data_IF_009935344742
#
_entry.id   IF_009935344742
#
_cell.length_a   1.000
_cell.length_b   1.000
_cell.length_c   1.000
_cell.angle_alpha   90.00
_cell.angle_beta   90.00
_cell.angle_gamma   90.00
#
_symmetry.space_group_name_H-M   'P 1'
#
loop_
_entity.id
_entity.type
_entity.pdbx_description
1 polymer ?
#
# COMPACT_ATOMS: atom_id res chain seq x y z
N UNK A 1 2.32 -32.04 -59.32
CA UNK A 1 0.78 -32.55 -59.26
C UNK A 1 0.23 -32.59 -58.55
N UNK A 2 -0.40 -31.91 -57.61
CA UNK A 2 -1.24 -32.31 -55.93
C UNK A 2 -1.18 -33.84 -55.07
N UNK A 3 -1.11 -33.50 -54.62
CA UNK A 3 -1.65 -34.21 -53.69
C UNK A 3 -1.86 -34.38 -51.95
N UNK A 4 -3.05 -33.39 -52.00
CA UNK A 4 -3.67 -32.38 -51.11
C UNK A 4 -5.24 -32.94 -50.57
N UNK A 5 -5.22 -33.97 -49.50
CA UNK A 5 -6.47 -33.82 -48.83
C UNK A 5 -6.16 -34.49 -48.09
N UNK A 6 -5.43 -34.52 -46.62
CA UNK A 6 -6.26 -35.23 -45.45
C UNK A 6 -5.47 -35.02 -44.09
N UNK A 7 -5.84 -33.22 -44.15
CA UNK A 7 -5.43 -33.28 -42.49
C UNK A 7 -6.65 -31.80 -42.74
N UNK A 8 -8.10 -32.22 -42.24
CA UNK A 8 -9.06 -31.18 -42.07
C UNK A 8 -10.24 -32.12 -41.31
N UNK A 9 -10.08 -33.13 -40.10
CA UNK A 9 -11.48 -33.49 -39.22
C UNK A 9 -11.28 -33.79 -38.16
N UNK A 10 -9.62 -33.43 -37.43
CA UNK A 10 -9.59 -33.84 -35.96
C UNK A 10 -9.84 -32.99 -35.29
N UNK A 11 -10.32 -31.68 -35.58
CA UNK A 11 -9.84 -30.59 -34.81
C UNK A 11 -11.82 -30.14 -34.75
N UNK A 12 -12.89 -30.91 -35.04
CA UNK A 12 -14.12 -30.29 -35.00
C UNK A 12 -14.99 -31.57 -34.35
N UNK A 13 -14.48 -32.52 -33.92
CA UNK A 13 -14.70 -33.54 -32.80
C UNK A 13 -14.17 -33.45 -30.72
N UNK A 14 -13.74 -32.45 -30.49
CA UNK A 14 -13.43 -32.14 -29.07
C UNK A 14 -14.29 -31.40 -28.43
N UNK A 15 -15.70 -30.97 -28.92
CA UNK A 15 -16.30 -29.67 -28.24
C UNK A 15 -17.72 -30.32 -28.02
N UNK A 16 -18.32 -31.93 -28.16
CA UNK A 16 -19.32 -32.78 -28.24
C UNK A 16 -19.23 -33.80 -26.99
N UNK A 17 -18.53 -33.17 -25.85
CA UNK A 17 -18.76 -34.44 -24.45
C UNK A 17 -18.78 -33.53 -23.75
N UNK A 18 -20.12 -32.46 -22.91
CA UNK A 18 -20.14 -31.71 -21.41
C UNK A 18 -22.10 -31.38 -21.98
N UNK A 19 -23.08 -31.96 -21.78
CA UNK A 19 -24.16 -31.57 -21.86
C UNK A 19 -24.04 -30.18 -20.73
N UNK A 20 -23.95 -28.61 -21.53
CA UNK A 20 -24.65 -28.11 -20.92
C UNK A 20 -25.91 -27.69 -20.80
N UNK A 21 -26.35 -27.52 -19.58
CA UNK A 21 -28.02 -26.74 -19.41
C UNK A 21 -28.15 -25.69 -20.17
N UNK A 22 -28.68 -25.44 -20.54
CA UNK A 22 -29.04 -24.41 -21.21
C UNK A 22 -29.34 -22.73 -21.25
N UNK A 23 -29.00 -22.05 -21.61
CA UNK A 23 -29.83 -20.24 -21.75
C UNK A 23 -29.24 -19.49 -20.09
N UNK A 24 -28.05 -19.19 -20.11
CA UNK A 24 -27.39 -18.62 -18.49
C UNK A 24 -26.20 -18.49 -19.08
N UNK A 25 -26.05 -17.01 -18.39
CA UNK A 25 -24.22 -16.61 -18.29
C UNK A 25 -23.44 -18.24 -18.09
N UNK A 26 -22.50 -18.44 -19.29
CA UNK A 26 -21.89 -19.84 -18.44
C UNK A 26 -21.06 -19.48 -17.54
N UNK A 27 -21.09 -20.52 -16.59
CA UNK A 27 -19.99 -20.35 -15.52
C UNK A 27 -18.91 -20.53 -15.90
N UNK A 28 -17.46 -19.42 -15.24
CA UNK A 28 -16.43 -19.55 -15.47
C UNK A 28 -15.66 -20.62 -14.65
N UNK A 29 -14.67 -21.42 -14.88
CA UNK A 29 -13.48 -22.30 -13.93
C UNK A 29 -12.38 -21.46 -14.20
N UNK A 30 -11.78 -20.26 -12.55
CA UNK A 30 -10.26 -19.53 -12.99
C UNK A 30 -9.73 -20.26 -11.77
N UNK A 31 -8.50 -20.24 -12.42
CA UNK A 31 -7.54 -21.12 -11.24
C UNK A 31 -6.63 -19.97 -10.76
N UNK A 32 -6.59 -19.41 -9.53
CA UNK A 32 -5.43 -18.81 -8.94
C UNK A 32 -4.00 -19.77 -8.24
N UNK A 33 -3.12 -19.38 -9.48
CA UNK A 33 -2.67 -19.95 -9.18
C UNK A 33 -1.40 -19.01 -8.97
N UNK A 34 -1.03 -18.55 -7.17
CA UNK A 34 -0.36 -17.67 -6.14
C UNK A 34 0.77 -17.72 -6.37
N UNK A 35 1.70 -17.69 -6.83
CA UNK A 35 3.41 -17.89 -6.24
C UNK A 35 3.69 -17.67 -4.51
N UNK A 36 2.86 -16.30 -3.76
CA UNK A 36 2.76 -16.06 -2.35
C UNK A 36 1.60 -15.69 -2.58
N UNK A 37 0.43 -16.16 -1.37
CA UNK A 37 -0.75 -15.54 -0.17
C UNK A 37 -0.73 -14.42 0.22
N UNK A 38 -1.60 -13.74 -0.40
CA UNK A 38 -2.60 -12.32 0.35
C UNK A 38 -3.88 -12.73 0.16
N UNK A 39 -4.31 -12.70 1.74
CA UNK A 39 -6.15 -12.66 1.57
C UNK A 39 -6.46 -11.60 1.34
N UNK A 40 -5.99 -10.51 0.77
CA UNK A 40 -6.97 -9.64 0.72
C UNK A 40 -7.05 -9.32 -1.27
N UNK A 41 -6.13 -9.76 -1.37
CA UNK A 41 -6.34 -10.19 -2.96
C UNK A 41 -6.99 -11.02 -3.61
N UNK A 42 -7.22 -11.87 -2.23
CA UNK A 42 -8.27 -13.34 -2.70
C UNK A 42 -9.81 -12.75 -2.48
N UNK A 43 -9.68 -12.01 -1.83
CA UNK A 43 -11.55 -11.24 -1.23
C UNK A 43 -11.57 -10.18 -2.11
N UNK A 44 -10.76 -9.59 -3.11
CA UNK A 44 -10.90 -9.03 -3.95
C UNK A 44 -11.63 -10.03 -5.31
N UNK A 45 -10.88 -10.71 -5.74
CA UNK A 45 -11.18 -11.88 -6.74
C UNK A 45 -12.47 -12.51 -6.18
N UNK A 46 -12.31 -13.14 -4.95
CA UNK A 46 -14.07 -13.35 -4.81
C UNK A 46 -15.48 -12.64 -4.62
N UNK A 47 -14.94 -11.36 -4.22
CA UNK A 47 -15.55 -10.00 -4.67
C UNK A 47 -16.08 -9.99 -6.10
N UNK A 48 -15.46 -10.39 -6.73
CA UNK A 48 -15.76 -10.37 -8.12
C UNK A 48 -16.58 -11.41 -8.76
N UNK A 49 -15.78 -12.27 -8.26
CA UNK A 49 -16.39 -13.80 -9.12
C UNK A 49 -18.22 -13.89 -8.27
N UNK A 50 -18.20 -13.47 -7.25
CA UNK A 50 -19.93 -13.36 -6.68
C UNK A 50 -20.87 -13.06 -7.41
N UNK A 51 -20.40 -11.77 -8.17
CA UNK A 51 -21.26 -11.13 -8.94
C UNK A 51 -21.13 -11.86 -10.47
N UNK A 52 -20.58 -12.50 -10.92
CA UNK A 52 -19.77 -13.13 -12.36
C UNK A 52 -20.71 -14.75 -12.18
N UNK A 53 -20.37 -15.64 -11.68
CA UNK A 53 -20.75 -16.90 -11.42
C UNK A 53 -19.59 -17.90 -11.50
N UNK A 54 -18.23 -16.97 -10.78
CA UNK A 54 -17.09 -18.12 -11.11
C UNK A 54 -17.17 -18.96 -10.07
N UNK A 55 -16.66 -19.92 -10.84
CA UNK A 55 -15.92 -20.72 -10.07
C UNK A 55 -14.22 -20.61 -9.84
N UNK A 56 -13.82 -19.81 -8.60
CA UNK A 56 -12.23 -20.27 -8.19
C UNK A 56 -11.32 -21.17 -7.24
N UNK A 57 -10.78 -22.04 -8.61
CA UNK A 57 -9.95 -22.82 -7.71
C UNK A 57 -8.85 -22.49 -7.32
N UNK A 58 -8.35 -22.58 -5.69
CA UNK A 58 -7.12 -22.39 -4.90
C UNK A 58 -6.05 -23.39 -4.16
N UNK A 59 -5.24 -23.75 -4.95
CA UNK A 59 -4.34 -24.55 -4.20
C UNK A 59 -2.93 -24.45 -4.13
N UNK A 60 -2.47 -24.52 -2.67
CA UNK A 60 -1.04 -24.09 -2.37
C UNK A 60 -0.02 -24.91 -2.35
N UNK A 61 -0.45 -26.30 -2.77
CA UNK A 61 0.64 -27.06 -3.08
C UNK A 61 0.87 -27.53 -4.41
N UNK A 62 -0.16 -28.16 -5.53
CA UNK A 62 -0.20 -27.83 -6.17
C UNK A 62 -0.53 -26.74 -7.41
N UNK A 63 -0.08 -25.50 -7.43
CA UNK A 63 -0.85 -24.17 -7.98
C UNK A 63 -1.24 -24.19 -9.38
N UNK A 64 -0.45 -25.38 -10.24
CA UNK A 64 -1.18 -25.18 -11.75
C UNK A 64 -1.11 -26.87 -11.81
N UNK A 65 -2.58 -27.54 -11.51
CA UNK A 65 -2.74 -29.01 -11.12
C UNK A 65 -2.62 -29.45 -13.05
N UNK A 66 -2.10 -30.84 -12.78
CA UNK A 66 -1.77 -31.42 -14.33
C UNK A 66 -3.18 -31.59 -15.70
N UNK A 67 -3.69 -31.65 -15.30
CA UNK A 67 -4.97 -31.70 -15.85
C UNK A 67 -6.29 -30.83 -15.83
N UNK A 68 -5.43 -29.61 -14.90
CA UNK A 68 -6.83 -28.37 -15.09
C UNK A 68 -7.60 -27.89 -16.17
N UNK A 69 -8.52 -27.81 -16.25
CA UNK A 69 -9.30 -27.31 -17.52
C UNK A 69 -10.59 -25.85 -17.30
N UNK A 70 -9.53 -24.98 -17.64
CA UNK A 70 -11.07 -23.59 -16.93
C UNK A 70 -10.50 -22.68 -18.00
N UNK A 71 -11.44 -21.72 -17.75
CA UNK A 71 -11.71 -20.42 -18.92
C UNK A 71 -10.38 -19.39 -18.28
N UNK A 72 -9.77 -19.42 -17.19
CA UNK A 72 -8.37 -18.38 -17.44
C UNK A 72 -7.90 -18.07 -15.85
N UNK A 73 -6.96 -18.09 -15.53
CA UNK A 73 -5.76 -17.68 -14.80
C UNK A 73 -5.62 -16.22 -14.43
N UNK A 74 -5.63 -15.96 -12.46
CA UNK A 74 -5.08 -15.26 -12.04
C UNK A 74 -3.61 -15.40 -11.21
N UNK A 75 -2.60 -15.03 -11.41
CA UNK A 75 -1.16 -15.51 -10.94
C UNK A 75 -1.04 -14.27 -9.77
N UNK A 76 0.24 -14.67 -9.10
CA UNK A 76 0.98 -13.97 -8.30
C UNK A 76 2.74 -14.46 -8.98
N UNK A 77 3.14 -14.21 -10.03
CA UNK A 77 4.38 -14.31 -10.68
C UNK A 77 5.54 -13.95 -9.95
N UNK A 78 6.31 -15.02 -9.11
CA UNK A 78 7.05 -14.44 -8.31
C UNK A 78 8.89 -14.77 -8.99
N UNK A 79 10.30 -14.46 -8.04
CA UNK A 79 11.13 -14.95 -8.52
C UNK A 79 11.57 -16.77 -8.51
N UNK A 80 10.18 -17.21 -8.50
CA UNK A 80 10.89 -18.72 -9.00
C UNK A 80 10.12 -18.93 -10.06
N UNK A 81 10.98 -19.96 -11.18
CA UNK A 81 10.39 -19.78 -12.65
C UNK A 81 9.47 -21.22 -12.87
N UNK A 82 9.52 -21.72 -12.07
CA UNK A 82 8.69 -23.29 -12.07
C UNK A 82 7.00 -22.92 -12.31
N UNK A 83 6.70 -21.73 -11.66
CA UNK A 83 5.51 -21.31 -11.64
C UNK A 83 5.13 -21.08 -13.37
N UNK A 84 5.79 -19.90 -13.76
CA UNK A 84 5.98 -19.67 -15.14
C UNK A 84 6.02 -20.78 -16.26
N UNK A 85 6.63 -22.00 -15.77
CA UNK A 85 7.15 -22.99 -17.15
C UNK A 85 5.70 -23.47 -17.00
N UNK A 86 4.74 -23.57 -15.99
CA UNK A 86 3.33 -24.42 -16.10
C UNK A 86 2.65 -23.46 -16.80
N UNK A 87 2.57 -22.10 -16.25
CA UNK A 87 1.39 -21.01 -16.28
C UNK A 87 1.43 -21.43 -18.21
N UNK A 88 2.69 -21.12 -19.09
CA UNK A 88 3.07 -20.93 -20.06
C UNK A 88 2.28 -22.29 -20.87
N UNK A 89 1.75 -23.42 -20.50
CA UNK A 89 1.58 -24.21 -21.12
C UNK A 89 -0.17 -24.40 -21.62
N UNK A 90 -0.73 -23.34 -20.58
CA UNK A 90 -2.31 -23.33 -20.76
C UNK A 90 -2.19 -23.07 -21.74
N UNK A 91 -3.99 -22.97 -22.58
CA UNK A 91 -4.29 -22.32 -23.48
C UNK A 91 -5.19 -21.58 -23.49
N UNK A 92 -5.64 -20.39 -22.15
CA UNK A 92 -6.55 -19.59 -21.43
C UNK A 92 -5.72 -18.36 -21.30
N UNK A 93 -6.50 -17.15 -20.98
CA UNK A 93 -6.30 -15.92 -20.88
C UNK A 93 -5.29 -15.82 -19.33
N UNK A 94 -4.23 -15.27 -18.84
CA UNK A 94 -3.88 -15.54 -17.61
C UNK A 94 -3.44 -13.59 -17.39
N UNK A 95 -3.56 -13.37 -16.27
CA UNK A 95 -3.89 -12.27 -15.60
C UNK A 95 -2.68 -11.72 -14.70
N UNK A 96 -1.34 -11.69 -14.44
CA UNK A 96 -0.57 -11.24 -13.25
C UNK A 96 -0.88 -10.20 -12.74
N UNK A 97 -0.42 -10.35 -10.87
CA UNK A 97 -0.66 -9.07 -10.33
C UNK A 97 0.71 -8.91 -9.40
N UNK A 98 1.51 -9.26 -9.82
CA UNK A 98 3.08 -9.72 -9.69
C UNK A 98 3.75 -8.33 -10.57
N UNK A 99 4.65 -7.59 -9.61
CA UNK A 99 5.58 -6.55 -10.57
C UNK A 99 6.82 -7.40 -10.24
N UNK A 100 6.68 -8.47 -10.17
CA UNK A 100 8.25 -9.23 -9.77
C UNK A 100 9.53 -9.98 -11.26
N UNK A 101 8.60 -10.25 -12.34
CA UNK A 101 8.57 -10.38 -13.52
C UNK A 101 8.46 -9.66 -15.09
N UNK A 102 9.11 -8.50 -15.01
CA UNK A 102 8.30 -7.28 -15.94
C UNK A 102 8.71 -7.66 -17.26
N UNK A 103 9.67 -8.34 -17.27
CA UNK A 103 10.34 -9.19 -18.63
C UNK A 103 9.58 -10.14 -18.86
N UNK A 104 8.51 -11.05 -18.47
CA UNK A 104 7.78 -12.23 -18.91
C UNK A 104 6.39 -10.70 -19.56
N UNK A 105 5.47 -10.54 -21.11
CA UNK A 105 4.76 -9.81 -21.07
C UNK A 105 3.38 -10.45 -20.64
N UNK A 106 3.12 -10.33 -20.14
CA UNK A 106 1.31 -11.26 -19.83
C UNK A 106 0.41 -9.05 -18.87
N UNK A 107 -0.90 -9.52 -19.57
CA UNK A 107 -2.10 -8.31 -18.60
C UNK A 107 -1.83 -8.30 -17.14
N UNK A 108 -1.37 -7.28 -16.90
CA UNK A 108 -0.99 -6.53 -15.64
C UNK A 108 -2.34 -6.15 -14.78
N UNK A 109 -2.24 -6.36 -13.66
CA UNK A 109 -2.82 -5.48 -12.85
C UNK A 109 -1.96 -5.96 -11.53
N UNK A 110 -1.39 -4.31 -10.84
CA UNK A 110 -0.28 -4.47 -9.70
C UNK A 110 -0.68 -3.32 -8.82
N UNK A 111 -0.28 -2.82 -7.66
CA UNK A 111 -0.10 -1.98 -6.83
C UNK A 111 0.83 -0.65 -7.45
N UNK A 112 0.83 0.90 -7.72
CA UNK A 112 1.55 1.68 -7.69
C UNK A 112 2.63 1.85 -6.82
N UNK A 113 3.73 1.24 -6.66
CA UNK A 113 4.92 1.33 -6.12
C UNK A 113 5.66 2.29 -5.77
N UNK A 114 5.46 3.01 -7.48
CA UNK A 114 5.92 4.52 -7.15
C UNK A 114 4.95 5.29 -6.29
N UNK A 115 3.66 5.43 -6.58
CA UNK A 115 2.83 6.09 -5.79
C UNK A 115 2.92 6.20 -4.08
N UNK A 116 3.20 4.52 -4.15
CA UNK A 116 3.54 4.25 -1.91
C UNK A 116 4.89 4.73 -1.86
N UNK A 117 5.89 4.86 -2.78
CA UNK A 117 7.28 5.50 -2.49
C UNK A 117 6.73 7.05 -2.39
N UNK A 118 6.03 7.67 -3.09
CA UNK A 118 6.23 9.17 -3.20
C UNK A 118 5.28 9.76 -1.61
N UNK A 119 4.02 8.65 -1.31
CA UNK A 119 3.12 9.03 -0.12
C UNK A 119 4.36 8.55 0.83
N UNK A 120 4.94 7.59 1.36
CA UNK A 120 5.97 7.41 2.52
C UNK A 120 6.96 8.62 2.47
N UNK A 121 7.61 9.33 1.33
CA UNK A 121 8.34 10.38 1.13
C UNK A 121 7.72 11.63 2.12
N UNK A 122 6.37 12.02 1.46
CA UNK A 122 5.49 13.07 1.65
C UNK A 122 4.42 13.04 3.29
N UNK A 123 4.68 11.67 3.73
CA UNK A 123 4.39 11.19 4.97
C UNK A 123 5.49 11.40 6.00
N UNK A 124 6.41 11.40 5.84
CA UNK A 124 7.75 11.41 6.90
C UNK A 124 8.16 13.41 6.83
N UNK A 125 8.51 14.17 5.46
CA UNK A 125 8.50 15.53 4.95
C UNK A 125 7.34 16.10 5.86
N UNK A 126 6.08 15.80 5.91
CA UNK A 126 5.22 16.21 6.73
C UNK A 126 5.05 16.19 8.38
N UNK A 127 5.64 15.72 8.80
CA UNK A 127 6.20 15.19 10.09
C UNK A 127 7.40 15.91 10.16
N UNK A 128 8.12 16.88 9.76
CA UNK A 128 9.12 17.60 9.73
C UNK A 128 10.82 16.99 10.27
N UNK A 129 10.89 15.26 9.35
CA UNK A 129 11.89 14.42 9.31
C UNK A 129 12.82 14.90 8.39
N UNK A 130 14.36 14.71 9.07
CA UNK A 130 15.21 15.31 7.59
C UNK A 130 16.48 14.02 7.81
N UNK A 131 16.36 13.31 8.48
CA UNK A 131 17.12 12.05 8.30
C UNK A 131 16.42 10.64 7.81
N UNK A 132 16.35 10.11 6.43
CA UNK A 132 15.72 9.46 6.48
C UNK A 132 16.46 7.71 6.15
N UNK A 133 15.74 6.61 6.08
CA UNK A 133 16.24 5.41 5.59
C UNK A 133 14.81 4.31 4.95
N UNK A 134 15.82 3.84 3.89
CA UNK A 134 14.96 3.10 3.34
C UNK A 134 15.37 1.41 4.06
N UNK A 135 14.71 0.67 4.38
CA UNK A 135 15.25 -0.79 4.92
C UNK A 135 14.11 -1.64 3.91
N UNK A 136 15.46 -2.78 3.18
CA UNK A 136 14.27 -3.88 2.46
C UNK A 136 16.02 -5.48 3.30
N UNK A 137 15.26 -6.50 3.07
CA UNK A 137 16.12 -7.72 3.05
C UNK A 137 16.76 -8.35 1.58
N UNK A 138 16.19 -7.61 0.56
CA UNK A 138 16.94 -7.83 -0.91
C UNK A 138 15.88 -6.44 -2.14
N UNK A 139 16.58 -6.73 -2.87
CA UNK A 139 16.72 -5.85 -4.08
C UNK A 139 15.61 -6.59 -5.11
N UNK A 140 14.74 -6.56 -5.12
CA UNK A 140 13.43 -7.15 -6.00
C UNK A 140 12.69 -6.01 -7.02
N UNK A 141 12.12 -6.15 -7.85
CA UNK A 141 11.77 -5.18 -8.79
C UNK A 141 10.48 -4.30 -8.23
N UNK A 142 9.78 -4.40 -7.69
CA UNK A 142 8.56 -3.87 -6.87
C UNK A 142 10.00 -3.04 -5.67
N UNK A 143 10.81 -3.83 -5.09
CA UNK A 143 11.09 -2.84 -3.65
C UNK A 143 11.93 -1.97 -4.46
N UNK A 144 12.57 -1.96 -5.79
CA UNK A 144 13.22 -1.07 -6.75
C UNK A 144 12.39 0.22 -6.94
N UNK A 145 11.52 0.19 -7.25
CA UNK A 145 10.46 0.82 -8.02
C UNK A 145 9.76 2.17 -6.72
N UNK A 146 9.77 1.69 -5.49
CA UNK A 146 9.08 1.95 -4.61
C UNK A 146 10.63 2.34 -3.57
N UNK A 147 11.11 1.75 -3.49
CA UNK A 147 12.73 2.61 -3.13
C UNK A 147 13.03 3.92 -3.92
N UNK A 148 13.24 4.17 -4.91
CA UNK A 148 13.55 4.96 -5.78
C UNK A 148 12.75 5.97 -6.12
N UNK A 149 11.25 5.84 -6.03
CA UNK A 149 10.08 6.73 -5.97
C UNK A 149 10.45 7.74 -4.32
N UNK A 150 10.68 6.78 -3.63
CA UNK A 150 11.26 7.36 -1.95
C UNK A 150 12.01 8.09 -2.17
N UNK A 151 13.34 7.62 -2.45
CA UNK A 151 14.35 8.50 -2.48
C UNK A 151 13.95 9.98 -3.70
N UNK A 152 13.75 9.71 -4.65
CA UNK A 152 13.64 10.52 -5.59
C UNK A 152 12.54 11.93 -5.32
N UNK A 153 11.30 11.63 -4.53
CA UNK A 153 10.58 12.32 -3.48
C UNK A 153 11.23 13.43 -2.61
N UNK A 154 11.89 12.52 -1.78
CA UNK A 154 12.95 13.10 -0.89
C UNK A 154 13.65 14.01 -1.67
N UNK A 155 14.32 13.54 -2.98
CA UNK A 155 15.32 14.79 -3.16
C UNK A 155 14.78 15.75 -3.78
N UNK A 156 13.52 16.14 -4.69
CA UNK A 156 12.71 17.11 -4.45
C UNK A 156 12.81 18.17 -3.71
N UNK A 157 12.81 17.75 -2.05
CA UNK A 157 12.88 18.85 -1.08
C UNK A 157 14.71 18.93 -0.33
N UNK A 158 15.53 18.46 -0.99
CA UNK A 158 17.19 18.58 -0.81
C UNK A 158 18.01 17.62 0.32
N UNK A 159 16.62 15.86 0.20
CA UNK A 159 16.92 15.43 1.68
C UNK A 159 17.46 14.10 0.65
N UNK A 160 18.36 13.76 1.34
CA UNK A 160 18.99 12.32 1.12
C UNK A 160 18.38 11.28 1.88
N UNK A 161 18.17 10.14 1.16
CA UNK A 161 17.82 8.63 2.00
C UNK A 161 19.14 7.42 2.24
N UNK A 162 18.89 7.06 3.06
CA UNK A 162 20.30 6.15 3.67
C UNK A 162 19.21 4.52 2.79
N UNK A 163 19.91 3.50 2.10
CA UNK A 163 19.52 2.13 1.48
C UNK A 163 20.00 1.41 2.67
N UNK A 164 19.64 0.71 3.25
CA UNK A 164 19.69 -0.39 4.23
C UNK A 164 19.31 -1.58 3.46
N UNK A 165 20.31 -1.92 2.80
CA UNK A 165 20.17 -3.44 1.99
C UNK A 165 21.10 -4.15 2.38
N UNK A 166 20.11 -5.20 3.31
CA UNK A 166 20.58 -6.70 3.79
C UNK A 166 21.14 -7.81 1.98
N UNK A 167 22.50 -7.21 1.86
CA UNK A 167 22.45 -8.46 0.94
C UNK A 167 23.31 -9.72 1.31
N UNK A 168 23.26 -10.46 1.05
CA UNK A 168 24.08 -11.63 1.55
C UNK A 168 25.23 -11.45 1.36
N UNK A 169 26.40 -12.02 2.47
CA UNK A 169 27.48 -12.29 2.36
C UNK A 169 27.72 -12.71 1.32
N UNK A 170 29.19 -12.99 0.27
CA UNK A 170 29.47 -13.55 -0.72
C UNK A 170 29.47 -14.90 -0.07
N UNK A 171 28.94 -16.10 -0.30
CA UNK A 171 29.42 -17.46 -0.18
C UNK A 171 28.21 -18.44 -0.26
N UNK A 172 28.35 -19.77 -0.13
CA UNK A 172 27.01 -20.99 -0.42
C UNK A 172 26.11 -21.07 1.24
N UNK A 173 26.27 -19.88 2.45
CA UNK A 173 25.47 -20.22 3.41
C UNK A 173 24.21 -19.48 3.94
N UNK A 174 23.32 -19.93 4.31
CA UNK A 174 22.34 -19.40 3.76
C UNK A 174 22.53 -18.29 5.33
N UNK A 175 22.61 -16.81 5.18
CA UNK A 175 21.88 -15.70 6.27
C UNK A 175 21.28 -16.46 7.34
N UNK A 176 21.56 -16.48 8.75
CA UNK A 176 20.96 -16.38 9.29
C UNK A 176 20.11 -14.86 9.98
N UNK A 177 18.77 -14.96 10.45
CA UNK A 177 18.03 -14.21 11.12
C UNK A 177 18.97 -12.87 12.40
N UNK A 178 19.56 -13.81 12.34
CA UNK A 178 20.37 -13.19 13.67
C UNK A 178 21.41 -12.44 13.64
N UNK A 179 22.42 -12.69 12.01
CA UNK A 179 22.88 -12.54 11.54
C UNK A 179 22.78 -10.46 10.94
N UNK A 180 21.63 -10.94 10.25
CA UNK A 180 20.72 -9.63 9.76
C UNK A 180 20.30 -8.78 11.19
N UNK A 181 19.83 -9.26 12.16
CA UNK A 181 19.26 -8.48 13.41
C UNK A 181 20.70 -7.29 14.12
N UNK A 182 21.89 -8.37 13.99
CA UNK A 182 23.16 -7.37 14.95
C UNK A 182 23.21 -6.67 13.40
N UNK A 183 23.47 -6.52 12.59
CA UNK A 183 23.62 -5.63 11.26
C UNK A 183 22.30 -4.44 11.58
N UNK A 184 21.33 -4.80 11.66
CA UNK A 184 20.45 -3.98 11.95
C UNK A 184 20.32 -2.86 12.95
N UNK A 185 21.15 -3.57 14.37
CA UNK A 185 21.28 -2.87 15.52
C UNK A 185 22.24 -1.52 14.87
N UNK A 186 23.13 -2.75 14.61
CA UNK A 186 24.76 -1.24 14.08
C UNK A 186 24.62 -0.29 12.87
N UNK A 187 23.67 -0.60 12.25
CA UNK A 187 23.28 0.71 11.37
C UNK A 187 22.03 1.63 11.91
N UNK A 188 21.00 1.03 12.50
CA UNK A 188 20.13 1.69 13.31
C UNK A 188 20.91 2.54 14.20
N UNK A 189 21.78 2.09 15.15
CA UNK A 189 22.83 2.95 16.21
C UNK A 189 23.37 3.70 15.30
N UNK A 190 24.13 3.96 14.00
CA UNK A 190 24.58 4.68 13.93
C UNK A 190 23.81 5.76 12.47
N UNK A 191 23.08 5.62 12.47
CA UNK A 191 22.13 6.75 11.40
C UNK A 191 21.40 7.91 12.70
N UNK A 192 21.75 9.34 12.03
CA UNK A 192 21.21 10.27 12.81
C UNK A 192 19.87 10.57 13.14
N UNK A 193 19.47 10.97 14.44
CA UNK A 193 18.47 11.45 14.73
C UNK A 193 17.37 12.54 15.33
N UNK A 194 16.48 12.45 14.83
CA UNK A 194 15.04 11.52 14.92
C UNK A 194 15.28 10.92 12.79
N UNK A 195 14.97 9.98 12.91
CA UNK A 195 15.10 8.83 11.96
C UNK A 195 14.00 8.52 11.18
N UNK A 196 13.29 8.99 10.07
CA UNK A 196 12.47 7.96 9.52
C UNK A 196 12.20 6.85 8.32
N UNK A 197 12.06 5.85 9.17
CA UNK A 197 12.80 4.57 8.24
C UNK A 197 11.37 3.94 7.58
N UNK A 198 11.51 3.61 6.48
CA UNK A 198 10.47 3.66 5.34
C UNK A 198 10.57 2.10 5.38
N UNK A 199 9.88 0.75 5.44
CA UNK A 199 10.10 -0.49 5.64
C UNK A 199 9.35 -0.91 4.09
N UNK A 200 10.16 -1.90 3.51
CA UNK A 200 9.59 -2.45 2.17
C UNK A 200 8.29 -2.99 2.55
N UNK A 201 7.89 -4.04 3.63
CA UNK A 201 6.59 -4.44 4.16
C UNK A 201 6.71 -4.49 5.43
N UNK A 202 5.42 -4.94 6.20
CA UNK A 202 5.05 -5.02 7.48
C UNK A 202 6.54 -5.77 8.65
N UNK A 203 6.72 -6.87 7.44
CA UNK A 203 7.81 -8.23 7.99
C UNK A 203 8.76 -7.55 8.36
N UNK A 204 9.35 -6.54 7.44
CA UNK A 204 10.64 -6.27 7.54
C UNK A 204 10.58 -4.81 8.28
N UNK A 205 9.02 -4.60 8.39
CA UNK A 205 9.32 -3.02 9.89
C UNK A 205 9.53 -3.65 10.98
N UNK A 206 8.94 -4.88 11.45
CA UNK A 206 9.12 -5.49 12.41
C UNK A 206 10.64 -6.24 12.98
N UNK A 207 11.52 -6.38 11.44
CA UNK A 207 12.66 -6.27 12.23
C UNK A 207 13.52 -4.95 12.83
N UNK A 208 13.03 -4.15 12.57
CA UNK A 208 13.47 -2.79 12.58
C UNK A 208 13.29 -2.23 13.63
N UNK A 209 11.75 -2.80 14.22
CA UNK A 209 10.98 -2.31 15.59
C UNK A 209 11.77 -3.12 16.49
N UNK A 210 12.17 -4.49 16.22
CA UNK A 210 13.08 -5.74 16.99
C UNK A 210 14.37 -4.77 17.35
N UNK A 211 14.93 -4.72 16.16
CA UNK A 211 16.22 -3.92 16.42
C UNK A 211 16.68 -3.14 17.15
N UNK A 212 15.10 -2.21 17.05
CA UNK A 212 15.44 -1.12 18.21
C UNK A 212 15.20 -1.56 19.62
N UNK A 213 14.19 -2.00 20.20
CA UNK A 213 14.31 -2.82 21.35
C UNK A 213 15.68 -3.29 21.64
N UNK A 214 16.37 -3.57 20.84
CA UNK A 214 17.83 -4.67 21.20
C UNK A 214 18.77 -3.82 21.11
N UNK A 215 18.38 -2.61 20.55
CA UNK A 215 19.37 -0.94 20.69
C UNK A 215 19.08 0.08 21.67
N UNK A 216 18.13 -0.26 22.72
CA UNK A 216 17.80 0.71 23.23
C UNK A 216 16.86 1.83 22.72
N UNK A 217 17.08 2.24 21.61
CA UNK A 217 16.35 3.00 20.43
C UNK A 217 14.59 2.83 20.48
N UNK A 218 13.98 4.05 21.32
CA UNK A 218 12.80 4.34 20.48
C UNK A 218 12.29 4.45 19.60
N UNK A 219 10.73 3.87 19.57
CA UNK A 219 9.85 4.46 18.70
C UNK A 219 8.66 4.81 19.34
N UNK A 220 8.27 5.93 18.60
CA UNK A 220 8.63 6.36 17.48
C UNK A 220 9.82 7.45 17.94
N UNK A 221 10.03 7.97 18.88
CA UNK A 221 11.05 9.48 19.15
C UNK A 221 12.43 9.22 18.67
N UNK A 222 13.20 8.47 18.59
CA UNK A 222 14.41 8.30 18.35
C UNK A 222 14.09 7.52 16.65
N UNK A 223 13.33 6.55 16.26
CA UNK A 223 13.31 5.87 14.85
C UNK A 223 11.34 5.96 15.13
N UNK A 224 10.95 6.49 13.58
CA UNK A 224 9.70 6.23 13.11
C UNK A 224 9.74 4.99 12.31
N UNK A 225 8.72 4.78 12.35
CA UNK A 225 9.01 2.92 11.64
C UNK A 225 7.53 3.29 10.31
N UNK A 226 7.95 3.19 9.11
CA UNK A 226 6.25 3.04 8.54
C UNK A 226 6.82 1.86 7.68
N UNK A 227 5.37 0.82 7.40
CA UNK A 227 5.59 -0.44 6.75
C UNK A 227 4.84 -0.37 5.52
N UNK A 228 4.65 -1.18 4.96
CA UNK A 228 3.77 -1.07 3.66
C UNK A 228 2.71 -3.10 3.58
N UNK A 229 1.70 -2.83 3.42
CA UNK A 229 0.59 -4.03 3.30
C UNK A 229 -0.65 -4.23 4.45
N UNK A 230 -0.37 -3.04 5.31
CA UNK A 230 -1.30 -2.81 6.54
C UNK A 230 -1.80 -4.16 6.99
N UNK A 231 -1.07 -4.91 6.72
CA UNK A 231 -1.51 -6.30 7.13
C UNK A 231 -2.15 -6.47 9.22
N UNK A 232 -2.87 -5.78 9.49
CA UNK A 232 -3.70 -5.82 10.43
C UNK A 232 -2.74 -6.62 11.43
N UNK A 233 -2.96 -8.09 11.36
CA UNK A 233 -2.84 -9.18 12.30
C UNK A 233 -0.97 -8.78 12.57
N UNK A 234 -0.39 -8.51 11.45
CA UNK A 234 1.38 -8.08 11.87
C UNK A 234 1.60 -6.65 12.64
N UNK A 235 0.63 -5.10 12.15
CA UNK A 235 0.32 -4.46 12.97
C UNK A 235 0.32 -4.54 14.24
N UNK A 236 -0.73 -4.58 14.23
CA UNK A 236 -1.68 -4.66 15.85
C UNK A 236 -1.08 -5.44 16.85
N UNK A 237 -0.17 -6.46 16.39
CA UNK A 237 0.62 -7.40 17.19
C UNK A 237 1.46 -7.16 18.29
N UNK A 238 2.34 -6.12 17.64
CA UNK A 238 3.79 -5.70 18.35
C UNK A 238 3.28 -4.60 19.45
N UNK A 239 4.16 -4.19 20.23
CA UNK A 239 4.18 -4.09 21.33
C UNK A 239 4.29 -2.07 21.41
N UNK A 240 4.94 -1.74 20.12
CA UNK A 240 4.58 -0.37 19.51
C UNK A 240 4.04 -0.80 18.46
N UNK A 241 2.24 -0.84 17.77
CA UNK A 241 1.66 -1.25 16.89
C UNK A 241 2.11 -0.16 15.47
N UNK A 242 1.94 -0.63 14.70
CA UNK A 242 3.05 -0.07 13.20
C UNK A 242 1.75 0.41 12.37
N UNK A 243 2.44 1.63 11.99
CA UNK A 243 1.61 2.58 10.96
C UNK A 243 2.37 1.81 9.39
N UNK A 244 1.49 1.75 8.52
CA UNK A 244 1.22 1.26 7.14
C UNK A 244 0.74 1.63 6.45
N UNK A 245 1.28 1.24 4.84
CA UNK A 245 0.54 2.12 4.10
C UNK A 245 -0.11 0.82 3.27
N UNK A 246 -1.21 1.01 3.57
CA UNK A 246 -2.39 0.30 2.69
C UNK A 246 -2.24 0.75 1.26
N UNK A 247 -1.55 -0.41 0.40
CA UNK A 247 -1.36 -0.85 -1.35
C UNK A 247 -2.80 -1.31 -1.29
N UNK A 248 -4.38 -1.46 -1.26
CA UNK A 248 -5.36 -1.54 -1.47
C UNK A 248 -5.11 -2.65 -2.41
N UNK A 249 -4.63 -3.77 -1.98
CA UNK A 249 -4.49 -5.50 -2.26
C UNK A 249 -5.66 -5.98 -2.64
N UNK A 250 -7.12 -5.32 -1.91
CA UNK A 250 -8.26 -5.37 -2.56
C UNK A 250 -8.90 -5.57 -3.74
N UNK A 251 -8.85 -4.03 -3.95
CA UNK A 251 -8.75 -3.64 -5.49
C UNK A 251 -7.93 -4.27 -6.53
N UNK A 252 -6.87 -4.65 -6.19
CA UNK A 252 -5.96 -5.39 -6.63
C UNK A 252 -6.38 -6.39 -7.64
N UNK A 253 -6.94 -7.12 -6.46
CA UNK A 253 -7.42 -8.70 -6.68
C UNK A 253 -8.68 -7.98 -7.61
N UNK A 254 -9.90 -7.12 -7.50
CA UNK A 254 -10.92 -7.13 -8.27
C UNK A 254 -10.68 -6.77 -9.22
N UNK A 255 -9.43 -5.59 -9.65
CA UNK A 255 -9.52 -5.44 -11.21
C UNK A 255 -8.78 -6.86 -11.36
N UNK A 256 -7.59 -7.20 -11.02
CA UNK A 256 -7.33 -8.63 -11.93
C UNK A 256 -8.43 -9.39 -12.34
N UNK A 257 -9.84 -10.09 -11.54
CA UNK A 257 -10.59 -10.65 -11.68
C UNK A 257 -11.28 -9.94 -13.17
N UNK A 258 -11.78 -8.61 -13.33
CA UNK A 258 -12.27 -7.92 -14.07
C UNK A 258 -11.83 -7.35 -15.40
N UNK A 259 -10.59 -7.84 -15.30
CA UNK A 259 -9.18 -8.16 -16.63
C UNK A 259 -9.69 -9.03 -16.87
N UNK A 260 -9.65 -10.53 -16.42
CA UNK A 260 -9.53 -11.37 -16.88
C UNK A 260 -10.55 -11.71 -17.40
N UNK A 261 -12.29 -11.55 -16.35
CA UNK A 261 -13.15 -11.67 -17.91
C UNK A 261 -13.20 -11.13 -18.99
N UNK A 262 -12.62 -9.59 -18.95
CA UNK A 262 -12.44 -9.25 -20.48
C UNK A 262 -11.84 -10.03 -21.53
N UNK A 263 -10.68 -10.59 -21.19
CA UNK A 263 -10.06 -11.48 -21.79
C UNK A 263 -10.19 -12.56 -22.13
N UNK A 264 -11.63 -13.60 -21.37
CA UNK A 264 -12.19 -14.39 -21.58
C UNK A 264 -13.05 -13.99 -22.75
N UNK A 265 -13.91 -12.72 -22.19
CA UNK A 265 -14.39 -12.68 -23.50
C UNK A 265 -14.05 -11.88 -24.79
N UNK A 266 -12.84 -11.90 -25.05
CA UNK A 266 -12.27 -11.87 -26.46
C UNK A 266 -11.71 -10.15 -26.83
N UNK A 267 -11.69 -9.78 -25.51
CA UNK A 267 -11.21 -8.18 -25.56
C UNK A 267 -9.33 -8.38 -25.47
N UNK A 268 -9.05 -7.19 -26.46
CA UNK A 268 -7.53 -7.27 -26.76
C UNK A 268 -7.01 -6.62 -25.05
N UNK A 269 -5.72 -7.62 -25.06
CA UNK A 269 -4.93 -6.88 -23.53
C UNK A 269 -4.32 -5.83 -23.73
N UNK A 270 -4.50 -5.12 -22.15
CA UNK A 270 -3.89 -3.91 -22.37
C UNK A 270 -2.48 -3.54 -22.32
N UNK A 271 -1.88 -2.99 -23.19
CA UNK A 271 -0.32 -2.82 -23.49
C UNK A 271 0.54 -2.19 -22.36
N UNK A 272 -0.49 -2.05 -21.02
CA UNK A 272 0.91 -1.68 -20.41
C UNK A 272 0.02 -1.68 -19.20
N UNK A 273 0.88 -2.18 -17.49
CA UNK A 273 0.26 -2.44 -16.65
C UNK A 273 -1.13 -1.50 -16.00
N UNK A 274 -1.84 -2.04 -15.62
CA UNK A 274 -2.73 -1.27 -14.70
C UNK A 274 -2.03 -1.52 -13.35
N UNK A 275 -2.15 0.41 -12.91
CA UNK A 275 -1.64 0.52 -11.60
C UNK A 275 -2.82 0.74 -10.32
N UNK A 276 -2.98 0.18 -8.84
CA UNK A 276 -3.85 0.11 -8.46
C UNK A 276 -3.10 1.33 -7.40
N UNK A 277 -3.12 2.33 -7.26
CA UNK A 277 -3.07 3.48 -6.21
C UNK A 277 -3.24 2.90 -4.59
N UNK A 278 -2.52 3.37 -4.21
CA UNK A 278 -2.74 3.07 -2.36
C UNK A 278 -3.96 3.95 -1.73
N UNK A 279 -4.51 3.11 -0.89
CA UNK A 279 -5.50 3.77 -0.11
C UNK A 279 -5.09 5.15 0.81
N UNK A 280 -4.42 4.71 1.09
CA UNK A 280 -3.55 5.81 2.41
C UNK A 280 -2.36 5.08 3.68
N UNK A 281 -1.98 5.97 4.78
CA UNK A 281 -1.35 5.45 5.84
C UNK A 281 -2.26 5.18 6.92
N UNK A 282 -2.19 4.01 6.92
CA UNK A 282 -3.02 3.79 8.12
C UNK A 282 -1.53 4.01 9.46
N UNK A 283 -2.01 5.10 10.62
CA UNK A 283 -1.47 5.38 11.22
C UNK A 283 -1.66 4.82 12.46
N UNK A 284 -0.48 4.27 13.36
CA UNK A 284 -0.26 4.11 14.11
C UNK A 284 0.52 4.40 15.33
N UNK A 285 0.92 3.65 16.49
CA UNK A 285 1.90 4.38 16.87
C UNK A 285 3.53 4.55 16.87
N UNK A 286 3.90 3.63 15.97
CA UNK A 286 5.47 3.44 15.34
C UNK A 286 5.70 5.16 14.45
N UNK A 287 5.06 6.20 14.64
CA UNK A 287 4.92 6.89 13.66
C UNK A 287 4.58 8.20 14.45
N UNK A 288 4.12 7.99 15.39
CA UNK A 288 3.13 8.99 16.31
C UNK A 288 4.47 9.96 16.81
N UNK A 289 5.41 10.39 16.05
CA UNK A 289 6.08 11.44 16.69
C UNK A 289 6.02 12.56 15.52
N UNK A 290 6.33 13.81 16.18
CA UNK A 290 7.00 15.24 15.15
C UNK A 290 8.20 15.11 15.67
N UNK A 291 9.02 14.89 14.09
CA UNK A 291 10.32 15.44 13.98
C UNK A 291 10.78 16.75 14.32
N UNK A 292 10.65 17.74 15.26
CA UNK A 292 10.55 19.01 15.49
C UNK A 292 11.52 19.38 16.51
N UNK A 293 12.63 19.99 16.76
CA UNK A 293 13.74 19.83 17.70
C UNK A 293 12.95 21.26 18.54
N UNK A 294 12.51 22.21 17.84
CA UNK A 294 12.19 23.35 18.81
C UNK A 294 10.89 23.18 19.98
N UNK A 295 11.59 23.45 20.53
CA UNK A 295 10.36 22.98 22.07
C UNK A 295 8.85 23.89 21.73
N UNK A 296 8.87 25.23 21.40
CA UNK A 296 7.67 26.02 20.91
C UNK A 296 7.09 25.27 20.07
N UNK A 297 7.52 25.08 19.00
CA UNK A 297 7.26 24.32 17.57
C UNK A 297 6.50 23.17 18.31
N UNK A 298 6.72 22.37 18.63
CA UNK A 298 6.35 20.97 19.57
C UNK A 298 5.52 21.14 20.34
N UNK A 299 5.10 22.18 21.25
CA UNK A 299 4.28 22.20 22.31
C UNK A 299 3.11 22.96 21.11
N UNK A 300 3.01 23.56 20.18
CA UNK A 300 2.24 24.28 19.22
C UNK A 300 1.52 22.95 18.54
N UNK A 301 2.34 22.34 18.31
CA UNK A 301 1.94 20.95 17.27
C UNK A 301 0.76 19.86 18.32
N UNK A 302 0.86 19.73 19.81
CA UNK A 302 0.71 19.15 20.40
C UNK A 302 -0.62 20.00 20.70
N UNK A 303 -0.51 21.20 20.65
CA UNK A 303 -2.06 21.72 21.04
C UNK A 303 -2.68 21.73 20.61
N UNK A 304 -2.75 22.25 19.13
CA UNK A 304 -3.12 21.66 17.84
C UNK A 304 -3.69 20.25 17.51
N UNK A 305 -3.13 19.08 17.91
CA UNK A 305 -3.44 17.84 17.66
C UNK A 305 -4.22 17.70 19.02
N UNK A 306 -4.43 17.68 20.13
CA UNK A 306 -5.44 17.72 21.49
C UNK A 306 -6.47 18.87 21.22
N UNK A 307 -6.47 20.06 20.28
CA UNK A 307 -7.59 21.21 20.42
C UNK A 307 -8.19 20.77 18.89
N UNK A 308 -8.04 20.38 17.78
CA UNK A 308 -8.44 20.67 16.29
C UNK A 308 -9.86 20.29 15.95
N UNK A 309 -10.81 18.94 17.06
CA UNK A 309 -11.97 19.52 17.38
C UNK A 309 -13.06 20.79 17.75
N UNK A 310 -12.34 21.61 18.66
CA UNK A 310 -12.48 22.69 19.13
C UNK A 310 -12.19 24.29 18.17
N UNK A 311 -13.14 24.91 18.02
CA UNK A 311 -12.97 26.38 16.61
C UNK A 311 -11.10 27.43 17.56
N UNK A 312 -10.30 26.36 17.94
CA UNK A 312 -9.01 27.40 18.07
C UNK A 312 -8.73 28.34 16.97
N UNK A 313 -8.09 29.46 17.42
CA UNK A 313 -7.20 30.41 16.18
C UNK A 313 -5.50 30.09 16.42
N UNK A 314 -5.03 31.11 16.01
CA UNK A 314 -3.76 31.08 16.05
C UNK A 314 -3.24 31.82 17.29
N UNK A 315 -4.46 33.15 18.04
CA UNK A 315 -4.09 34.02 19.30
C UNK A 315 -4.27 32.63 20.52
N UNK A 316 -4.88 31.54 19.99
CA UNK A 316 -5.12 30.02 21.10
C UNK A 316 -3.65 29.84 21.04
N UNK A 317 -3.21 29.66 20.09
CA UNK A 317 -2.00 28.46 19.96
C UNK A 317 -0.73 29.65 20.64
N UNK A 318 -0.60 30.75 20.48
CA UNK A 318 0.21 31.48 20.55
C UNK A 318 0.44 31.98 22.08
N UNK A 319 -1.22 31.63 22.76
CA UNK A 319 -1.15 31.85 23.85
C UNK A 319 -0.58 30.91 24.88
N UNK A 320 -0.90 29.30 24.41
CA UNK A 320 -0.45 28.54 25.03
C UNK A 320 0.86 28.02 24.77
N UNK A 321 1.34 28.47 24.08
CA UNK A 321 3.11 28.01 23.71
C UNK A 321 3.88 29.14 24.49
N UNK A 322 3.27 30.35 25.41
CA UNK A 322 3.64 32.06 25.65
C UNK A 322 5.20 32.51 24.53
N UNK A 323 4.50 32.07 23.41
CA UNK A 323 5.93 33.19 22.26
C UNK A 323 5.01 34.29 21.72
N UNK A 324 5.72 35.04 21.12
CA UNK A 324 4.93 35.98 20.37
C UNK A 324 4.65 35.49 19.42
N UNK A 325 2.99 36.08 18.26
CA UNK A 325 2.47 35.24 17.09
C UNK A 325 4.13 35.49 15.89
N UNK A 326 4.84 36.60 15.91
CA UNK A 326 5.80 36.72 14.50
C UNK A 326 7.35 35.88 15.00
N UNK A 327 7.32 35.12 16.42
CA UNK A 327 8.35 34.40 16.99
C UNK A 327 8.08 33.00 16.90
N UNK A 328 6.42 32.91 16.83
CA UNK A 328 6.22 31.37 16.53
C UNK A 328 6.14 31.13 15.19
N UNK A 329 5.48 32.07 14.58
CA UNK A 329 5.47 32.15 12.60
C UNK A 329 6.79 31.86 12.30
N UNK A 330 8.15 32.26 12.73
CA UNK A 330 9.18 32.34 12.47
C UNK A 330 9.84 30.93 12.69
N UNK A 331 9.65 30.68 14.41
CA UNK A 331 9.68 28.67 14.44
C UNK A 331 9.15 27.99 13.83
N UNK A 332 8.73 27.62 13.48
CA UNK A 332 7.38 27.10 12.51
C UNK A 332 8.31 27.25 11.03
N UNK A 333 8.31 28.04 10.54
CA UNK A 333 9.11 28.32 9.10
C UNK A 333 10.28 27.62 9.32
N UNK A 334 11.30 27.84 10.42
CA UNK A 334 12.47 27.51 10.47
C UNK A 334 12.76 25.87 10.71
N UNK A 335 11.23 25.25 11.50
CA UNK A 335 11.49 23.90 11.88
C UNK A 335 10.61 23.05 11.43
N UNK A 336 9.75 23.05 10.81
CA UNK A 336 8.36 22.99 10.52
C UNK A 336 7.98 23.31 8.88
N UNK A 337 6.92 21.95 8.29
CA UNK A 337 6.79 22.45 6.53
C UNK A 337 5.63 23.06 6.49
N UNK A 338 5.13 23.94 7.57
CA UNK A 338 3.94 24.01 7.14
C UNK A 338 3.55 25.07 7.97
N UNK A 339 2.67 26.12 7.71
CA UNK A 339 2.01 27.07 9.26
C UNK A 339 1.44 26.45 10.22
N UNK A 340 1.49 27.60 11.30
CA UNK A 340 0.69 26.87 12.51
C UNK A 340 -1.27 26.24 12.30
N UNK A 341 -1.73 27.49 11.46
CA UNK A 341 -3.37 27.57 11.40
C UNK A 341 -3.49 26.73 9.73
N UNK A 342 -2.01 25.95 9.00
CA UNK A 342 -2.38 25.09 7.99
C UNK A 342 -2.26 23.61 8.52
N UNK A 343 -1.61 23.51 9.75
CA UNK A 343 -1.44 22.36 10.22
C UNK A 343 -2.86 21.67 11.04
N UNK A 344 -3.38 22.81 11.47
CA UNK A 344 -4.87 22.85 12.23
C UNK A 344 -5.38 21.96 11.12
N UNK A 345 -5.65 22.80 10.15
CA UNK A 345 -6.59 22.79 8.81
C UNK A 345 -6.53 21.09 8.30
N UNK A 346 -4.94 20.73 8.63
CA UNK A 346 -4.78 19.31 8.17
C UNK A 346 -5.11 17.93 9.35
N UNK A 347 -4.60 18.78 10.39
CA UNK A 347 -5.33 17.57 11.01
C UNK A 347 -7.03 17.60 11.26
N UNK A 348 -7.69 18.75 11.04
CA UNK A 348 -8.95 18.60 10.97
C UNK A 348 -9.19 17.62 9.86
N UNK A 349 -8.61 18.02 8.36
CA UNK A 349 -8.72 17.31 7.29
C UNK A 349 -8.91 15.33 7.58
N UNK A 350 -7.70 15.18 8.08
CA UNK A 350 -6.68 13.95 8.51
C UNK A 350 -8.40 13.40 9.64
N UNK A 351 -8.26 13.90 10.39
CA UNK A 351 -9.67 13.06 10.98
C UNK A 351 -11.05 12.64 10.46
N UNK A 352 -11.68 13.69 10.14
CA UNK A 352 -12.63 14.08 8.74
C UNK A 352 -12.53 12.76 7.69
N UNK A 353 -11.40 12.77 7.32
CA UNK A 353 -11.20 11.45 6.18
C UNK A 353 -11.22 10.03 6.89
N UNK A 354 -10.45 10.31 8.04
CA UNK A 354 -11.08 8.59 8.82
C UNK A 354 -12.39 8.19 9.45
N UNK A 355 -12.55 9.45 9.93
CA UNK A 355 -14.66 9.01 10.41
C UNK A 355 -15.30 9.11 9.16
N UNK A 356 -14.88 9.45 8.17
CA UNK A 356 -15.39 9.23 6.80
C UNK A 356 -15.48 8.11 6.54
N UNK A 357 -13.91 7.15 6.59
CA UNK A 357 -14.04 5.54 6.20
C UNK A 357 -14.79 4.62 7.36
N UNK A 358 -14.89 4.73 9.02
CA UNK A 358 -14.94 4.04 9.84
C UNK A 358 -16.42 4.10 9.90
N UNK A 359 -17.37 5.70 9.56
CA UNK A 359 -18.26 5.55 10.11
C UNK A 359 -19.59 5.78 9.36
N UNK A 360 -20.59 5.92 9.82
CA UNK A 360 -21.58 5.97 8.77
C UNK A 360 -22.54 7.42 9.54
N UNK A 361 -21.72 7.96 10.13
CA UNK A 361 -22.20 9.15 10.75
C UNK A 361 -22.52 10.29 9.61
N UNK A 362 -23.44 11.60 9.76
CA UNK A 362 -23.96 12.01 8.97
C UNK A 362 -22.70 12.76 8.81
N UNK A 363 -22.80 13.94 7.64
CA UNK A 363 -21.45 14.94 7.23
C UNK A 363 -21.59 15.83 8.03
N UNK A 364 -22.66 16.14 8.64
CA UNK A 364 -22.82 17.53 8.98
C UNK A 364 -22.38 17.51 10.40
N UNK A 365 -22.30 15.95 11.09
CA UNK A 365 -21.88 15.25 12.49
C UNK A 365 -20.13 15.49 12.72
N UNK A 366 -19.81 14.84 11.09
CA UNK A 366 -18.14 14.48 10.38
C UNK A 366 -17.82 16.16 11.15
N UNK A 367 -18.34 16.72 10.65
CA UNK A 367 -17.75 18.37 10.33
C UNK A 367 -17.60 19.08 11.45
N UNK A 368 -18.65 18.79 12.63
CA UNK A 368 -19.28 19.12 13.66
C UNK A 368 -17.58 18.88 14.27
N UNK A 369 -17.74 17.16 14.82
CA UNK A 369 -16.92 16.90 15.61
C UNK A 369 -15.26 17.03 15.25
N UNK A 370 -15.43 17.23 13.82
CA UNK A 370 -13.69 17.40 13.42
C UNK A 370 -13.00 18.47 13.04
N UNK A 371 -14.22 19.81 13.86
CA UNK A 371 -13.68 20.87 14.01
C UNK A 371 -13.87 21.97 12.75
N UNK A 372 -14.38 21.66 11.52
CA UNK A 372 -14.43 22.07 10.17
C UNK A 372 -16.21 22.98 10.23
N UNK A 373 -16.69 22.84 11.64
CA UNK A 373 -18.20 23.37 12.15
C UNK A 373 -19.42 23.01 11.42
N UNK A 374 -19.32 23.13 9.76
CA UNK A 374 -20.16 23.29 8.92
C UNK A 374 -20.16 22.42 8.14
N UNK A 375 -20.62 21.30 7.41
CA UNK A 375 -20.49 20.27 6.05
C UNK A 375 -20.48 21.28 4.80
N UNK A 376 -20.67 23.08 5.06
CA UNK A 376 -19.86 23.46 3.88
C UNK A 376 -18.19 23.82 3.81
N UNK A 377 -17.90 23.73 4.92
CA UNK A 377 -16.38 23.84 5.03
C UNK A 377 -15.86 22.93 4.73
N UNK A 378 -16.38 21.47 5.38
CA UNK A 378 -15.72 20.44 5.21
C UNK A 378 -15.97 20.09 3.60
N UNK A 379 -16.77 20.06 3.07
CA UNK A 379 -17.12 20.23 1.53
C UNK A 379 -16.53 21.05 0.23
N UNK A 380 -16.18 22.48 0.85
CA UNK A 380 -15.10 22.60 0.26
C UNK A 380 -13.65 22.16 0.29
N UNK A 381 -13.17 21.56 1.89
CA UNK A 381 -11.70 21.31 1.90
C UNK A 381 -11.63 20.11 1.26
N UNK A 382 -12.55 18.99 1.17
CA UNK A 382 -12.46 18.13 0.10
C UNK A 382 -12.44 18.36 -1.06
N UNK A 383 -13.34 19.34 -1.77
CA UNK A 383 -13.21 19.58 -3.53
C UNK A 383 -12.25 20.24 -3.73
N UNK A 384 -11.74 21.07 -2.60
CA UNK A 384 -10.12 21.41 -2.99
C UNK A 384 -9.01 20.58 -2.97
N UNK A 385 -8.76 19.76 -1.96
CA UNK A 385 -7.78 19.01 -1.51
C UNK A 385 -8.04 17.22 -2.28
N UNK A 386 -8.76 17.02 -2.84
CA UNK A 386 -9.02 15.89 -3.51
C UNK A 386 -9.91 15.88 -4.47
N UNK A 387 -10.91 17.30 -5.03
CA UNK A 387 -11.59 17.18 -6.06
C UNK A 387 -13.10 16.52 -6.38
N UNK A 388 -13.44 15.87 -4.48
CA UNK A 388 -14.04 14.83 -4.50
C UNK A 388 -15.30 15.52 -3.27
N UNK A 389 -16.62 15.14 -2.98
CA UNK A 389 -17.15 15.52 -2.06
C UNK A 389 -16.70 14.21 -1.13
N UNK A 390 -17.40 14.71 0.71
CA UNK A 390 -17.40 14.03 1.58
C UNK A 390 -18.17 12.92 1.47
N UNK A 391 -18.98 12.96 0.52
CA UNK A 391 -19.99 11.82 0.53
C UNK A 391 -19.36 10.91 -1.00
N UNK A 392 -19.17 11.56 -1.91
CA UNK A 392 -17.84 10.54 -2.88
C UNK A 392 -16.76 9.85 -2.18
N UNK A 393 -16.09 10.28 -1.36
CA UNK A 393 -14.89 10.10 -0.40
C UNK A 393 -15.44 8.81 0.20
N UNK A 394 -16.52 8.50 0.90
CA UNK A 394 -17.28 7.85 1.50
C UNK A 394 -17.22 6.68 0.79
N UNK A 395 -17.97 6.48 -0.11
CA UNK A 395 -18.16 5.52 -1.48
C UNK A 395 -17.37 4.70 -1.70
N UNK A 396 -16.43 5.79 -2.34
CA UNK A 396 -15.40 4.99 -2.49
C UNK A 396 -14.01 4.24 -1.79
N UNK A 397 -13.95 5.04 -0.31
CA UNK A 397 -12.91 4.16 0.45
C UNK A 397 -13.81 3.80 1.97
N UNK A 398 -15.09 3.34 1.75
CA UNK A 398 -15.74 2.68 2.85
C UNK A 398 -15.04 1.16 3.33
N UNK A 399 -14.43 0.96 4.09
CA UNK A 399 -14.55 -0.47 5.02
C UNK A 399 -15.38 -0.93 5.29
N UNK A 400 -15.50 -2.01 4.68
CA UNK A 400 -16.96 -2.51 4.31
C UNK A 400 -16.46 -3.42 5.37
N UNK A 401 -17.27 -3.46 6.94
CA UNK A 401 -17.78 -4.11 8.24
C UNK A 401 -18.06 -5.46 7.69
N UNK A 402 -17.26 -6.14 8.00
CA UNK A 402 -17.67 -8.13 7.78
C UNK A 402 -19.22 -8.27 8.41
#
# INVERSE_FOLDING_TARGET
MNSTSRIKSVTKQRRKASGRWGGGLSERYVLFALGWYYPEIHRGVVRFARDHQWHVTADFDDLVPKHWQGDGVITLLGARQNLWKSLRKLDVPIVDLAESRPNIRLPRVTMDNAAIGRMAARYFLDRGYRNFAFFHRWGLGASNRRRDSFRAELARYGHHCEVLSWRKGRGKRADTRDQRHRWLIRHLTALPKPLALFAMRDIEAVEVIEACFSADLSVPEQISVLGVDNSETICDCLSVPLSSIDNNLEQVGYEGAALLERLIGGESPPTNPLYIPPSGVVERRSTDCMAVNHPGVAAALRYIQENAHLPICMTDVVRYVAMSRSGLEKAFRDHFVRAPMEELRRVRFDRARKMLRETDEKIITVARVTGFQTSHNLCRAFSQKLGLTPKQYRLQHRDTPA
#
